data_IF_252527583149
#
_entry.id   IF_252527583149
#
_cell.length_a   1.000
_cell.length_b   1.000
_cell.length_c   1.000
_cell.angle_alpha   90.00
_cell.angle_beta   90.00
_cell.angle_gamma   90.00
#
_symmetry.space_group_name_H-M   'P 1'
#
loop_
_entity.id
_entity.type
_entity.pdbx_description
1 polymer ?
#
# COMPACT_ATOMS: atom_id res chain seq x y z
N UNK A 1 -15.09 -23.36 -8.07
CA UNK A 1 -13.79 -22.75 -7.57
C UNK A 1 -13.94 -22.19 -9.39
N UNK A 2 -13.24 -20.72 -9.07
CA UNK A 2 -13.35 -19.73 -10.43
C UNK A 2 -11.79 -18.92 -10.29
N UNK A 3 -10.72 -18.98 -10.91
CA UNK A 3 -10.01 -17.75 -10.95
C UNK A 3 -10.40 -16.41 -11.12
N UNK A 4 -10.13 -15.53 -10.33
CA UNK A 4 -10.27 -13.80 -10.42
C UNK A 4 -9.24 -13.12 -10.73
N UNK A 5 -9.34 -12.87 -11.76
CA UNK A 5 -7.77 -11.98 -12.25
C UNK A 5 -8.37 -10.27 -12.56
N UNK A 6 -7.83 -9.72 -11.72
CA UNK A 6 -8.16 -8.11 -11.23
C UNK A 6 -6.57 -7.25 -12.31
N UNK A 7 -7.53 -6.51 -12.86
CA UNK A 7 -7.16 -5.23 -13.84
C UNK A 7 -6.56 -4.24 -12.84
N UNK A 8 -7.31 -3.74 -11.62
CA UNK A 8 -7.93 -2.43 -11.21
C UNK A 8 -7.49 -2.63 -9.83
N UNK A 9 -7.27 -3.89 -8.69
CA UNK A 9 -8.03 -4.21 -7.62
C UNK A 9 -6.65 -3.78 -6.71
N UNK A 10 -6.11 -2.61 -5.95
CA UNK A 10 -4.75 -2.07 -5.84
C UNK A 10 -4.70 -2.70 -4.24
N UNK A 11 -5.68 -2.24 -3.35
CA UNK A 11 -5.73 -3.00 -2.19
C UNK A 11 -5.06 -4.11 -1.75
N UNK A 12 -4.13 -3.85 -0.86
CA UNK A 12 -3.46 -4.51 0.30
C UNK A 12 -3.70 -6.07 0.70
N UNK A 13 -5.18 -5.75 1.21
CA UNK A 13 -5.85 -6.99 1.84
C UNK A 13 -6.01 -8.19 0.79
N UNK A 14 -6.19 -7.74 -0.60
CA UNK A 14 -6.40 -8.98 -1.35
C UNK A 14 -5.37 -9.58 -2.03
N UNK A 15 -4.18 -9.28 -1.10
CA UNK A 15 -2.95 -10.15 -1.45
C UNK A 15 -3.13 -11.34 -0.32
N UNK A 16 -4.11 -11.29 0.88
CA UNK A 16 -4.13 -12.39 1.65
C UNK A 16 -4.28 -13.71 0.79
N UNK A 17 -3.49 -14.93 0.81
CA UNK A 17 -3.87 -15.81 -0.21
C UNK A 17 -4.31 -16.85 0.67
N UNK A 18 -4.67 -16.56 2.26
CA UNK A 18 -5.07 -17.23 3.07
C UNK A 18 -6.88 -17.21 2.90
N UNK A 19 -7.46 -15.68 2.62
CA UNK A 19 -8.43 -15.41 2.44
C UNK A 19 -9.20 -15.47 1.20
N UNK A 20 -7.98 -15.21 0.28
CA UNK A 20 -8.50 -15.16 -1.09
C UNK A 20 -7.92 -16.00 -2.17
N UNK A 21 -7.69 -17.18 -2.00
CA UNK A 21 -6.81 -18.27 -2.60
C UNK A 21 -7.36 -18.55 -3.93
N UNK A 22 -8.64 -17.65 -4.55
CA UNK A 22 -8.24 -17.29 -5.95
C UNK A 22 -8.22 -16.24 -7.02
N UNK A 23 -7.77 -15.35 -5.65
CA UNK A 23 -7.76 -13.81 -6.43
C UNK A 23 -6.03 -13.96 -6.90
N UNK A 24 -6.26 -13.08 -7.74
CA UNK A 24 -5.06 -12.59 -8.93
C UNK A 24 -4.64 -11.73 -9.10
N UNK A 25 -4.14 -10.50 -9.47
CA UNK A 25 -4.35 -9.51 -9.77
C UNK A 25 -2.56 -9.10 -10.89
N UNK A 26 -2.97 -8.09 -12.20
CA UNK A 26 -1.83 -7.63 -12.74
C UNK A 26 -1.25 -6.26 -12.95
N UNK A 27 -1.70 -5.71 -11.26
CA UNK A 27 -1.36 -4.16 -10.98
C UNK A 27 -0.63 -4.55 -9.74
N UNK A 28 0.13 -3.92 -9.04
CA UNK A 28 0.65 -3.94 -8.10
C UNK A 28 -0.21 -3.06 -6.74
N UNK A 29 -0.23 -3.80 -5.47
CA UNK A 29 -0.54 -3.60 -4.04
C UNK A 29 -0.41 -1.82 -3.68
N UNK A 30 -1.09 -1.17 -3.13
CA UNK A 30 -0.91 0.69 -2.85
C UNK A 30 0.65 0.15 -1.72
N UNK A 31 0.52 -0.63 -0.67
CA UNK A 31 2.10 -0.85 -0.52
C UNK A 31 3.17 -0.43 -1.14
N UNK A 32 3.26 -0.46 -2.33
CA UNK A 32 4.56 -0.40 -3.04
C UNK A 32 4.85 1.29 -3.22
N UNK A 33 3.15 1.83 -3.14
CA UNK A 33 3.37 3.72 -3.24
C UNK A 33 3.77 3.98 -2.04
N UNK A 34 3.23 3.26 -0.56
CA UNK A 34 3.66 3.93 0.24
C UNK A 34 5.36 3.92 0.43
N UNK A 35 5.34 2.95 0.15
CA UNK A 35 7.53 2.74 0.17
C UNK A 35 8.03 3.48 -0.81
N UNK A 36 7.55 3.72 -2.06
CA UNK A 36 8.25 5.09 -2.81
C UNK A 36 7.98 6.25 -2.52
N UNK A 37 7.32 6.88 -1.67
CA UNK A 37 6.94 7.67 -0.83
C UNK A 37 7.86 8.05 -0.05
N UNK A 38 8.37 6.79 0.79
CA UNK A 38 9.04 7.45 2.18
C UNK A 38 10.48 7.23 1.46
N UNK A 39 10.73 6.34 0.13
CA UNK A 39 12.20 6.47 -0.63
C UNK A 39 12.01 8.02 -1.16
N UNK A 40 11.57 8.82 -1.85
CA UNK A 40 11.46 9.68 -2.50
C UNK A 40 11.59 11.41 -0.62
N UNK A 41 11.22 10.74 0.27
CA UNK A 41 11.64 11.83 1.57
C UNK A 41 12.53 11.30 1.82
N UNK A 42 13.31 10.38 1.56
CA UNK A 42 15.05 9.65 2.08
C UNK A 42 15.37 10.29 0.87
N UNK A 43 15.07 10.33 -0.09
CA UNK A 43 16.21 11.33 -1.17
C UNK A 43 16.57 12.72 -1.50
N UNK A 44 15.35 13.17 -1.10
CA UNK A 44 15.37 14.37 -0.53
C UNK A 44 15.43 15.54 0.57
N UNK A 45 16.08 14.14 1.89
CA UNK A 45 16.64 15.18 2.52
C UNK A 45 15.57 15.51 3.52
N UNK A 46 14.33 15.05 3.82
CA UNK A 46 13.00 16.17 4.42
C UNK A 46 13.48 15.02 5.71
N UNK A 47 13.14 16.15 6.68
CA UNK A 47 13.34 15.92 8.26
C UNK A 47 11.83 15.43 8.78
N UNK A 48 10.90 16.03 7.74
CA UNK A 48 9.79 16.55 8.87
C UNK A 48 8.70 16.56 7.65
N UNK A 49 7.50 15.52 7.72
CA UNK A 49 6.85 15.84 6.86
C UNK A 49 4.96 15.71 7.74
N UNK A 50 4.18 15.53 6.65
CA UNK A 50 2.61 15.53 7.22
C UNK A 50 1.97 14.74 6.73
N UNK A 51 1.28 13.71 6.88
CA UNK A 51 0.38 12.94 6.52
C UNK A 51 -1.32 13.33 5.95
N UNK A 52 -2.14 13.45 5.47
CA UNK A 52 -3.58 13.41 5.07
C UNK A 52 -4.20 12.50 4.33
N UNK A 53 -5.27 11.74 5.23
CA UNK A 53 -5.94 10.65 4.44
C UNK A 53 -7.28 10.79 4.40
N UNK A 54 -7.66 10.46 3.02
CA UNK A 54 -9.38 10.10 2.87
C UNK A 54 -9.49 9.44 4.40
N UNK A 55 -10.95 9.50 4.52
CA UNK A 55 -11.29 8.18 5.58
C UNK A 55 -11.72 6.83 4.80
N UNK A 56 -11.67 5.54 5.37
CA UNK A 56 -11.34 4.65 5.35
C UNK A 56 -10.29 3.83 4.65
N UNK A 57 -10.35 2.21 4.33
CA UNK A 57 -9.04 1.47 4.47
C UNK A 57 -8.16 1.85 3.64
N UNK A 58 -8.20 2.77 2.01
CA UNK A 58 -6.74 3.12 1.56
C UNK A 58 -6.58 4.18 1.47
N UNK A 59 -7.06 5.02 2.20
CA UNK A 59 -6.18 6.58 2.80
C UNK A 59 -5.42 6.32 4.06
N UNK A 60 -6.48 5.37 5.49
CA UNK A 60 -5.96 4.93 6.36
C UNK A 60 -5.15 4.58 6.27
N UNK A 61 -4.83 3.04 6.10
CA UNK A 61 -3.74 2.30 5.76
C UNK A 61 -2.39 2.80 4.94
N UNK A 62 -2.93 3.50 4.08
CA UNK A 62 -1.59 4.21 3.12
C UNK A 62 -0.63 4.79 4.31
N UNK A 63 -1.56 5.84 4.88
CA UNK A 63 -0.95 6.36 6.08
C UNK A 63 -0.26 5.26 6.99
N UNK A 64 -1.27 4.93 7.31
CA UNK A 64 -0.51 3.40 8.19
C UNK A 64 0.96 2.64 8.03
N UNK A 65 1.04 2.05 6.86
CA UNK A 65 1.63 1.59 6.26
C UNK A 65 2.76 2.92 5.45
N UNK A 66 2.48 3.53 5.31
CA UNK A 66 3.92 5.01 5.00
C UNK A 66 4.27 4.96 6.71
N UNK A 67 4.01 5.26 7.51
CA UNK A 67 4.43 5.37 9.03
C UNK A 67 5.55 4.69 9.46
N UNK A 68 4.91 3.03 9.31
CA UNK A 68 5.59 2.09 9.44
C UNK A 68 7.12 1.87 8.71
N UNK A 69 6.47 1.73 7.36
CA UNK A 69 8.15 1.72 6.63
C UNK A 69 8.99 2.95 6.92
N UNK A 70 8.26 4.39 7.35
CA UNK A 70 8.83 5.54 7.64
C UNK A 70 10.45 5.13 8.93
N UNK A 71 9.57 4.36 9.88
CA UNK A 71 10.49 4.04 11.40
C UNK A 71 11.28 2.87 11.16
N UNK A 72 10.90 2.21 9.86
CA UNK A 72 12.38 0.54 9.90
C UNK A 72 12.86 1.70 8.83
N UNK A 73 13.10 2.85 8.08
CA UNK A 73 13.92 3.40 7.04
C UNK A 73 15.05 4.10 7.70
#
# INVERSE_FOLDING_TARGET
MIPQISYASTAPELSDDRRYDFFSRVVPPDSFQAQAMVDIVKAMGWNYVSTVASEGSYGEKGVDAFMQLSREA
#
